data_IF_444951894253
#
_entry.id   IF_444951894253
#
_cell.length_a   1.000
_cell.length_b   1.000
_cell.length_c   1.000
_cell.angle_alpha   90.00
_cell.angle_beta   90.00
_cell.angle_gamma   90.00
#
_symmetry.space_group_name_H-M   'P 1'
#
loop_
_entity.id
_entity.type
_entity.pdbx_description
1 polymer ?
#
# COMPACT_ATOMS: atom_id res chain seq x y z
N UNK A 1 -22.09 4.59 30.91
CA UNK A 1 -22.23 3.89 28.99
C UNK A 1 -20.80 4.91 28.77
N UNK A 2 -19.35 4.04 28.65
CA UNK A 2 -18.53 5.00 27.82
C UNK A 2 -19.01 5.15 26.29
N UNK A 3 -18.29 6.63 26.38
CA UNK A 3 -18.64 7.26 24.99
C UNK A 3 -18.28 6.22 23.66
N UNK A 4 -18.77 5.84 23.08
CA UNK A 4 -18.39 5.30 21.74
C UNK A 4 -17.26 6.13 21.06
N UNK A 5 -17.41 7.59 21.07
CA UNK A 5 -16.17 8.28 20.58
C UNK A 5 -15.05 8.37 21.07
N UNK A 6 -15.13 8.12 22.27
CA UNK A 6 -13.42 8.00 23.02
C UNK A 6 -12.89 6.74 22.46
N UNK A 7 -13.74 5.34 22.45
CA UNK A 7 -12.77 4.41 21.82
C UNK A 7 -12.53 4.70 20.70
N UNK A 8 -12.87 4.89 20.22
CA UNK A 8 -12.93 5.40 18.25
C UNK A 8 -11.15 6.70 18.43
N UNK A 9 -11.02 7.05 19.13
CA UNK A 9 -9.73 8.09 19.25
C UNK A 9 -8.64 7.33 19.72
N UNK A 10 -9.20 6.79 21.12
CA UNK A 10 -7.99 5.69 21.44
C UNK A 10 -7.50 4.37 20.53
N UNK A 11 -8.24 4.25 19.95
CA UNK A 11 -7.87 3.03 18.74
C UNK A 11 -7.25 4.01 17.75
N UNK A 12 -7.69 4.95 16.71
CA UNK A 12 -6.84 5.73 15.97
C UNK A 12 -5.68 6.17 16.47
N UNK A 13 -5.05 6.05 18.11
CA UNK A 13 -3.91 6.64 18.67
C UNK A 13 -3.23 5.33 18.48
N UNK A 14 -3.85 4.23 18.61
CA UNK A 14 -3.06 3.03 18.96
C UNK A 14 -2.68 2.83 17.62
N UNK A 15 -2.97 2.75 17.00
CA UNK A 15 -3.23 2.93 14.75
C UNK A 15 -2.04 3.74 14.11
N UNK A 16 -1.78 5.16 14.96
CA UNK A 16 -1.11 5.93 14.36
C UNK A 16 0.22 5.25 14.62
N UNK A 17 1.43 5.89 13.47
CA UNK A 17 2.32 5.82 13.15
C UNK A 17 3.09 6.37 14.21
N UNK A 18 4.58 5.87 15.08
CA UNK A 18 5.39 6.52 16.01
C UNK A 18 6.01 7.70 15.06
N UNK A 19 6.86 8.63 15.57
CA UNK A 19 7.62 9.53 14.99
C UNK A 19 8.57 9.04 14.23
N UNK A 20 9.06 7.82 14.59
CA UNK A 20 10.48 7.15 14.29
C UNK A 20 9.86 6.94 13.08
N UNK A 21 8.82 5.80 13.01
CA UNK A 21 8.14 5.51 11.44
C UNK A 21 8.03 6.21 10.69
N UNK A 22 6.95 7.15 11.54
CA UNK A 22 6.94 8.77 10.16
C UNK A 22 8.36 9.60 9.37
N UNK A 23 9.13 9.15 10.11
CA UNK A 23 10.40 9.91 9.51
C UNK A 23 11.25 8.96 8.74
N UNK A 24 10.79 7.92 8.97
CA UNK A 24 11.23 6.54 7.62
C UNK A 24 10.43 6.72 6.52
N UNK A 25 9.59 6.84 6.67
CA UNK A 25 8.56 7.42 5.36
C UNK A 25 8.94 9.01 4.80
N UNK A 26 9.66 9.48 5.59
CA UNK A 26 9.74 10.85 4.83
C UNK A 26 11.32 10.46 4.34
N UNK A 27 11.80 9.74 5.06
CA UNK A 27 13.37 9.46 4.07
C UNK A 27 12.93 8.14 2.75
N UNK A 28 12.26 7.40 3.13
CA UNK A 28 11.69 6.57 1.86
C UNK A 28 11.12 7.50 0.86
N UNK A 29 10.55 8.44 0.94
CA UNK A 29 9.66 9.52 -0.04
C UNK A 29 10.68 9.69 -0.60
N UNK A 30 12.20 10.55 0.35
CA UNK A 30 13.01 11.38 -0.31
C UNK A 30 14.23 10.60 -1.28
N UNK A 31 14.22 9.26 -0.91
CA UNK A 31 15.48 8.52 -1.74
C UNK A 31 14.33 7.88 -3.17
N UNK A 32 15.75 8.39 -3.97
CA UNK A 32 14.86 7.89 -5.42
C UNK A 32 14.85 6.57 -5.83
N UNK A 33 14.01 5.73 -6.33
CA UNK A 33 13.73 4.51 -6.77
C UNK A 33 14.93 4.52 -7.66
N UNK A 34 15.82 3.58 -8.02
CA UNK A 34 16.73 3.41 -8.50
C UNK A 34 16.86 1.71 -9.25
N UNK A 35 16.61 1.87 -10.55
CA UNK A 35 16.43 0.58 -11.35
C UNK A 35 17.59 0.08 -11.78
N UNK A 36 18.35 -1.10 -11.59
CA UNK A 36 19.68 -1.75 -12.17
C UNK A 36 19.28 -1.68 -13.52
N UNK A 37 20.60 -2.45 -13.55
CA UNK A 37 20.75 -3.06 -15.24
C UNK A 37 20.15 -4.44 -15.64
N UNK A 38 20.04 -5.18 -14.16
CA UNK A 38 19.55 -6.16 -14.12
C UNK A 38 17.91 -6.88 -13.75
N UNK A 39 17.79 -5.33 -13.09
CA UNK A 39 16.00 -5.15 -12.84
C UNK A 39 15.47 -3.95 -13.59
N UNK A 40 15.49 -3.53 -14.67
CA UNK A 40 14.89 -2.66 -15.32
C UNK A 40 13.60 -2.56 -15.44
N UNK A 41 13.06 -1.38 -15.15
CA UNK A 41 11.45 -1.32 -14.80
C UNK A 41 10.85 -1.86 -15.78
N UNK A 42 9.37 -2.22 -15.45
CA UNK A 42 8.53 -3.29 -16.21
C UNK A 42 7.59 -1.89 -17.00
N UNK A 43 8.20 -1.45 -18.27
CA UNK A 43 7.03 -1.35 -18.76
C UNK A 43 5.68 -1.84 -18.88
N UNK A 44 4.82 -0.83 -19.66
CA UNK A 44 3.35 -1.61 -19.60
C UNK A 44 2.91 -2.70 -20.84
N UNK A 45 3.80 -2.65 -21.54
CA UNK A 45 4.61 -3.74 -22.38
C UNK A 45 4.56 -4.89 -22.21
N UNK A 46 5.45 -5.04 -21.46
CA UNK A 46 5.98 -5.65 -20.82
C UNK A 46 5.09 -7.03 -19.70
N UNK A 47 4.27 -5.74 -19.04
CA UNK A 47 3.06 -5.92 -18.17
C UNK A 47 2.23 -6.74 -18.53
N UNK A 48 1.51 -6.39 -19.94
CA UNK A 48 0.74 -7.16 -20.63
C UNK A 48 1.19 -8.65 -21.08
N UNK A 49 2.60 -8.58 -20.76
CA UNK A 49 2.69 -10.45 -20.87
C UNK A 49 2.55 -11.21 -19.83
N UNK A 50 2.04 -10.96 -18.42
CA UNK A 50 1.50 -11.24 -17.23
C UNK A 50 0.41 -11.67 -17.42
N UNK A 51 -0.13 -12.90 -17.15
CA UNK A 51 -1.67 -13.61 -17.00
C UNK A 51 -2.05 -13.75 -16.15
N UNK A 52 -3.26 -13.07 -15.44
CA UNK A 52 -3.69 -13.19 -14.17
C UNK A 52 -3.97 -14.49 -14.27
N UNK A 53 -3.56 -15.66 -12.82
CA UNK A 53 -3.79 -16.77 -12.29
C UNK A 53 -4.76 -17.22 -11.75
N UNK A 54 -5.56 -15.71 -10.87
CA UNK A 54 -6.66 -16.34 -10.43
C UNK A 54 -7.84 -15.55 -11.34
N UNK A 55 -8.92 -16.45 -12.04
CA UNK A 55 -9.76 -15.80 -12.55
C UNK A 55 -10.23 -14.99 -12.22
N UNK A 56 -11.43 -13.94 -13.14
CA UNK A 56 -11.95 -12.93 -12.61
C UNK A 56 -13.00 -13.29 -12.20
N UNK A 57 -13.82 -12.98 -11.07
CA UNK A 57 -15.11 -13.16 -10.58
C UNK A 57 -16.08 -12.99 -11.14
N UNK A 58 -16.75 -13.83 -12.06
CA UNK A 58 -18.53 -13.05 -12.45
C UNK A 58 -18.97 -12.37 -11.34
N UNK A 59 -19.16 -11.09 -11.10
CA UNK A 59 -20.70 -11.08 -10.32
C UNK A 59 -21.34 -10.81 -11.10
N UNK A 60 -22.18 -11.69 -11.38
CA UNK A 60 -23.39 -11.90 -11.49
C UNK A 60 -24.32 -11.32 -11.19
N UNK A 61 -24.37 -9.53 -11.53
CA UNK A 61 -25.90 -8.90 -11.74
C UNK A 61 -26.78 -9.14 -12.33
N UNK A 62 -27.84 -9.18 -12.17
CA UNK A 62 -28.78 -10.25 -12.84
C UNK A 62 -29.36 -9.68 -14.24
#
# INVERSE_FOLDING_TARGET
MASTSEMTINKAKELAFTEEELKELDKARNMPITFDEDCPETTPERAKKFRRVNPVRKNSVG
#
